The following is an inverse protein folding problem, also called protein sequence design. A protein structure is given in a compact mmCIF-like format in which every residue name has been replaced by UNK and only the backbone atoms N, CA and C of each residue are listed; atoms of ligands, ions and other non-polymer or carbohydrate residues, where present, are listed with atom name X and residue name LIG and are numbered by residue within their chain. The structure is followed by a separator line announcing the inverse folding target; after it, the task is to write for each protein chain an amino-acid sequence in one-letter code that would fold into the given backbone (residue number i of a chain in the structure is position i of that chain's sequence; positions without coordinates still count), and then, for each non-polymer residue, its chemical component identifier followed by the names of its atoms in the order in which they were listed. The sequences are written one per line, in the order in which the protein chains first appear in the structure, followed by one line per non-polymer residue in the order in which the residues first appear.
data_IF_508353356805
#
_entry.id   IF_508353356805
#
_cell.length_a   1.000
_cell.length_b   1.000
_cell.length_c   1.000
_cell.angle_alpha   90.00
_cell.angle_beta   90.00
_cell.angle_gamma   90.00
#
_symmetry.space_group_name_H-M   'P 1'
#
loop_
_entity.id
_entity.type
_entity.pdbx_description
1 polymer ?
#
# COMPACT_ATOMS: atom_id res chain seq x y z
N UNK A 1 -2.15 -1.84 -3.89
CA UNK A 1 -1.40 -0.32 -4.72
C UNK A 1 -0.06 -0.41 -4.21
N UNK A 2 0.75 0.28 -5.23
CA UNK A 2 2.29 0.60 -4.44
C UNK A 2 1.91 1.67 -3.54
N UNK A 3 2.64 1.37 -2.28
CA UNK A 3 2.59 2.71 -1.53
C UNK A 3 4.10 3.74 -1.25
N UNK A 4 4.98 2.84 -1.44
CA UNK A 4 6.69 3.43 -1.38
C UNK A 4 7.65 2.58 -2.41
N UNK A 5 8.71 3.06 -2.71
CA UNK A 5 9.43 2.57 -3.90
C UNK A 5 11.17 2.30 -2.79
N UNK A 6 11.95 1.69 -3.55
CA UNK A 6 13.59 1.70 -2.82
C UNK A 6 13.89 2.65 -1.94
N UNK A 7 14.78 2.51 -0.84
CA UNK A 7 14.75 3.84 -0.32
C UNK A 7 13.85 4.62 0.76
N UNK A 8 13.04 4.29 0.19
CA UNK A 8 11.63 5.27 0.98
C UNK A 8 11.38 4.67 2.36
N UNK A 9 11.06 4.85 3.06
CA UNK A 9 10.76 4.54 4.39
C UNK A 9 9.14 5.04 5.03
N UNK A 10 8.80 3.44 4.69
CA UNK A 10 7.24 3.74 5.29
C UNK A 10 6.96 2.90 7.29
N UNK A 11 5.85 4.13 7.89
CA UNK A 11 5.68 4.12 9.02
C UNK A 11 4.09 4.28 9.18
N UNK A 12 3.30 3.55 9.66
CA UNK A 12 1.74 3.72 10.10
C UNK A 12 1.23 3.99 11.96
N UNK A 13 0.74 4.62 11.73
CA UNK A 13 0.24 5.03 13.08
C UNK A 13 -1.07 4.06 12.76
N UNK A 14 -1.68 3.20 13.69
CA UNK A 14 -2.21 2.71 14.03
C UNK A 14 -3.49 3.02 14.79
N UNK A 15 -2.89 4.10 15.60
CA UNK A 15 -4.23 4.85 16.42
C UNK A 15 -4.64 6.24 16.10
N UNK A 16 -4.40 6.55 15.23
CA UNK A 16 -4.78 7.70 14.26
C UNK A 16 -5.14 7.31 12.38
N UNK A 17 -4.62 5.94 12.49
CA UNK A 17 -5.12 5.26 11.20
C UNK A 17 -4.36 6.10 9.57
N UNK A 18 -2.84 6.50 10.29
CA UNK A 18 -2.52 7.28 9.25
C UNK A 18 -1.05 6.83 8.72
N UNK A 19 -1.48 6.56 7.37
CA UNK A 19 0.34 6.12 6.82
C UNK A 19 1.52 7.00 6.25
N UNK A 20 2.54 6.95 6.63
CA UNK A 20 3.65 7.92 6.31
C UNK A 20 4.14 7.57 5.45
N UNK A 21 5.03 8.17 4.40
CA UNK A 21 6.03 8.08 3.60
C UNK A 21 6.95 9.02 3.72
N UNK A 22 8.42 7.94 4.21
CA UNK A 22 9.47 9.42 4.27
C UNK A 22 8.87 10.32 5.30
N UNK A 23 8.62 10.25 6.48
CA UNK A 23 7.73 10.99 7.44
C UNK A 23 6.54 11.90 7.09
N UNK A 24 6.33 12.14 5.64
CA UNK A 24 5.39 12.20 5.57
C UNK A 24 3.47 11.60 5.31
N UNK A 25 2.75 12.50 6.30
CA UNK A 25 1.36 11.98 5.95
C UNK A 25 0.98 11.39 4.50
N UNK A 26 0.47 10.52 3.52
CA UNK A 26 -0.12 10.14 2.85
C UNK A 26 -1.69 10.63 2.36
N UNK A 27 -2.12 11.13 1.63
CA UNK A 27 -3.20 11.50 1.03
C UNK A 27 -4.00 10.69 0.51
N UNK A 28 -4.89 10.04 1.01
CA UNK A 28 -5.41 8.23 0.65
C UNK A 28 -6.95 8.31 0.33
N UNK A 29 -6.78 9.52 -0.82
CA UNK A 29 -8.71 9.22 -1.63
C UNK A 29 -8.90 7.86 -1.71
N UNK A 30 -8.34 6.93 -2.26
CA UNK A 30 -8.41 5.75 -2.73
C UNK A 30 -9.05 4.48 -1.62
N UNK A 31 -8.64 4.88 -0.08
CA UNK A 31 -8.94 4.39 0.84
C UNK A 31 -10.89 4.04 1.09
N UNK A 32 -11.23 3.33 1.17
CA UNK A 32 -12.82 3.04 2.04
C UNK A 32 -12.59 4.12 3.43
N UNK A 33 -11.35 3.65 4.65
CA UNK A 33 -11.38 3.63 5.88
C UNK A 33 -9.77 3.14 6.14
N UNK A 34 -9.41 4.52 7.81
CA UNK A 34 -8.47 4.49 7.86
C UNK A 34 -7.36 2.95 8.34
N UNK A 35 -6.35 2.71 8.04
CA UNK A 35 -5.44 1.69 8.89
C UNK A 35 -6.11 1.19 10.33
N UNK A 36 -6.42 0.21 10.63
CA UNK A 36 -6.44 -0.30 12.32
C UNK A 36 -5.71 -1.55 12.03
N UNK A 37 -5.83 -2.54 11.22
CA UNK A 37 -5.30 -3.73 11.45
C UNK A 37 -4.05 -3.60 11.26
N UNK A 38 -3.47 -3.50 12.05
CA UNK A 38 -1.94 -4.20 12.28
C UNK A 38 -1.37 -5.29 11.37
N UNK A 39 -1.36 -6.20 11.11
CA UNK A 39 -1.76 -7.39 10.77
C UNK A 39 -0.33 -8.35 11.79
N UNK A 40 1.12 -8.30 11.27
CA UNK A 40 2.35 -8.10 12.36
C UNK A 40 3.47 -7.00 11.99
N UNK A 41 2.74 -6.20 11.57
CA UNK A 41 3.27 -5.02 11.36
C UNK A 41 3.89 -4.12 12.20
N UNK A 42 5.26 -4.24 12.65
CA UNK A 42 5.84 -3.60 13.83
C UNK A 42 7.05 -2.39 13.43
N UNK A 43 6.97 -1.49 13.66
CA UNK A 43 7.51 -0.02 13.76
C UNK A 43 7.70 0.53 12.60
N UNK A 44 8.84 0.74 11.80
CA UNK A 44 9.09 1.34 10.78
C UNK A 44 10.14 0.18 9.60
N UNK A 45 9.52 0.51 8.33
CA UNK A 45 10.50 -0.10 7.04
C UNK A 45 11.27 0.62 6.08
N UNK A 46 12.10 0.40 5.68
CA UNK A 46 13.32 0.78 4.78
C UNK A 46 12.84 -0.40 3.52
N UNK A 47 12.28 0.55 2.47
CA UNK A 47 12.13 -0.53 1.39
C UNK A 47 13.29 -0.79 0.90
N UNK A 48 13.70 -2.29 0.26
CA UNK A 48 14.99 -2.49 -0.34
C UNK A 48 14.83 -2.01 -1.56
N UNK A 49 16.23 -2.06 -1.87
CA UNK A 49 16.62 -1.92 -3.23
C UNK A 49 15.93 -2.70 -4.63
N UNK A 50 15.26 -2.59 -5.81
CA UNK A 50 14.62 -3.20 -6.21
C UNK A 50 13.16 -3.73 -5.85
N UNK A 51 13.04 -3.69 -4.55
CA UNK A 51 11.39 -3.64 -3.99
C UNK A 51 10.39 -2.49 -4.13
N UNK A 52 9.33 -3.10 -3.82
CA UNK A 52 8.20 -2.41 -3.48
C UNK A 52 7.20 -2.52 -1.87
N UNK A 53 6.94 -1.24 -1.11
CA UNK A 53 5.79 -1.90 -0.49
C UNK A 53 4.57 -1.36 -0.88
N UNK A 54 3.49 -2.75 -0.93
CA UNK A 54 2.74 -2.49 -1.44
C UNK A 54 1.35 -2.44 -0.33
N UNK A 55 0.24 -1.78 -0.37
CA UNK A 55 -1.50 -1.85 0.52
C UNK A 55 -2.06 -2.21 -0.20
N UNK A 56 -3.55 -2.95 -0.17
CA UNK A 56 -4.79 -2.67 -0.03
C UNK A 56 -5.73 -1.74 -0.07
N UNK A 57 -5.98 -1.09 -0.64
CA UNK A 57 -7.46 -0.38 -0.44
C UNK A 57 -8.16 -1.13 0.25
N UNK A 58 -8.88 -2.14 0.40
CA UNK A 58 -9.54 -2.38 1.66
C UNK A 58 -8.36 -2.73 2.62
N UNK A 59 -7.69 -1.32 3.13
CA UNK A 59 -6.51 -2.12 4.76
C UNK A 59 -7.10 -2.37 5.36
N UNK A 60 -7.94 -3.17 6.15
CA UNK A 60 -8.54 -3.67 7.18
C UNK A 60 -9.23 -5.15 6.68
N UNK A 61 -8.59 -5.53 5.31
CA UNK A 61 -9.09 -6.99 5.14
C UNK A 61 -8.42 -7.10 3.74
N UNK A 62 -7.21 -6.97 3.82
CA UNK A 62 -6.10 -7.19 2.44
C UNK A 62 -4.53 -7.42 3.56
N UNK A 63 -4.02 -8.93 3.02
CA UNK A 63 -2.82 -9.57 3.34
C UNK A 63 -2.21 -9.26 2.41
N UNK A 64 -0.93 -8.31 3.01
CA UNK A 64 -0.59 -6.89 2.02
C UNK A 64 0.83 -7.18 2.50
N UNK A 65 2.08 -6.27 2.29
CA UNK A 65 3.27 -5.99 2.60
C UNK A 65 3.42 -5.86 4.28
N UNK A 66 2.31 -5.34 5.28
CA UNK A 66 2.26 -5.50 6.47
C UNK A 66 2.60 -6.67 6.76
N UNK A 67 2.01 -7.88 6.34
CA UNK A 67 2.35 -9.22 6.69
C UNK A 67 3.62 -9.64 6.68
N UNK A 68 4.39 -9.89 7.60
CA UNK A 68 5.83 -10.33 7.47
C UNK A 68 6.18 -11.53 6.84
N UNK A 69 5.26 -12.33 6.54
CA UNK A 69 5.80 -13.78 5.63
C UNK A 69 5.84 -13.33 4.05
N UNK A 70 4.69 -11.69 3.88
CA UNK A 70 4.94 -11.23 2.71
C UNK A 70 6.32 -10.22 2.07
N UNK A 71 6.82 -9.29 3.20
CA UNK A 71 6.80 -7.98 3.13
C UNK A 71 6.92 -7.17 1.85
N UNK A 72 8.65 -6.66 1.32
CA UNK A 72 8.47 -5.95 0.62
C UNK A 72 8.49 -6.95 -0.76
N UNK A 73 7.98 -6.29 -1.62
CA UNK A 73 7.80 -6.97 -3.21
C UNK A 73 8.82 -6.75 -4.49
N UNK A 74 9.68 -7.66 -4.71
CA UNK A 74 10.27 -7.67 -5.56
C UNK A 74 9.58 -7.14 -6.85
N UNK A 75 10.33 -6.08 -7.96
CA UNK A 75 9.64 -5.34 -8.86
C UNK A 75 9.71 -6.33 -9.78
N UNK A 76 10.71 -7.40 -9.84
CA UNK A 76 10.69 -8.71 -11.11
C UNK A 76 9.44 -9.39 -11.15
N UNK A 77 8.58 -9.06 -9.50
CA UNK A 77 7.34 -10.32 -9.95
C UNK A 77 6.18 -9.31 -10.26
N UNK A 78 6.52 -8.17 -10.70
CA UNK A 78 5.39 -7.26 -11.15
C UNK A 78 4.40 -7.31 -12.66
N UNK A 79 3.97 -8.08 -12.96
CA UNK A 79 3.70 -8.53 -14.14
C UNK A 79 3.25 -7.37 -15.04
N UNK A 80 2.82 -5.94 -14.40
CA UNK A 80 1.71 -5.14 -15.05
C UNK A 80 1.24 -4.15 -14.07
N UNK A 81 0.86 -3.15 -14.49
CA UNK A 81 -0.06 -1.83 -13.98
C UNK A 81 -1.50 -1.98 -14.69
N UNK A 82 -2.53 -1.59 -13.99
CA UNK A 82 -3.78 -1.33 -13.91
C UNK A 82 -4.58 0.14 -14.48
N UNK A 83 -4.54 0.24 -16.08
CA UNK A 83 -4.63 1.62 -16.09
C UNK A 83 -6.44 1.80 -16.07
N UNK A 84 -7.39 1.12 -16.72
CA UNK A 84 -8.89 1.25 -16.82
C UNK A 84 -9.60 0.24 -15.93
N UNK A 85 -10.70 0.88 -15.39
CA UNK A 85 -11.96 -0.22 -15.03
C UNK A 85 -13.18 0.09 -16.14
N UNK A 86 -13.33 -1.63 -16.21
CA UNK A 86 -14.38 -1.24 -17.63
C UNK A 86 -15.60 -1.99 -16.69
N UNK A 87 -15.82 -2.41 -15.55
CA UNK A 87 -16.96 -2.89 -14.64
C UNK A 87 -17.48 -2.57 -13.29
N UNK A 88 -18.21 -2.26 -13.06
CA UNK A 88 -19.45 -1.98 -13.53
C UNK A 88 -19.18 -0.43 -14.19
N UNK A 89 -20.43 -0.96 -15.36
CA UNK A 89 -20.55 0.33 -16.70
C UNK A 89 -20.63 2.26 -16.25
N UNK A 90 -20.95 1.60 -14.97
CA UNK A 90 -20.85 3.07 -14.01
C UNK A 90 -19.79 3.68 -14.10
N UNK A 91 -19.13 2.90 -13.72
CA UNK A 91 -17.35 2.89 -13.16
C UNK A 91 -16.18 3.13 -14.19
N UNK A 92 -16.82 2.88 -15.42
CA UNK A 92 -16.13 3.26 -16.86
C UNK A 92 -15.01 4.24 -16.85
N UNK A 93 -13.57 4.05 -16.73
CA UNK A 93 -12.99 5.45 -16.50
C UNK A 93 -11.34 4.76 -16.10
N UNK A 94 -10.73 5.46 -16.46
CA UNK A 94 -9.05 5.66 -16.30
C UNK A 94 -9.05 5.41 -14.52
N UNK A 95 -8.33 4.22 -14.00
CA UNK A 95 -7.38 4.05 -12.63
C UNK A 95 -6.55 5.43 -12.25
N UNK A 96 -6.52 6.07 -11.48
CA UNK A 96 -5.81 7.18 -10.32
C UNK A 96 -4.96 6.28 -9.80
#
# INVERSE_FOLDING_TARGET
RIIATEGQTVDIDFDDGVVYVDGKALDEPYVNEPVHDRENFEGKITVPEGCVFVMGDNRNASTDSRDARLGCVDTRYIMGRVYFTLFPVKNIGVVK
#
